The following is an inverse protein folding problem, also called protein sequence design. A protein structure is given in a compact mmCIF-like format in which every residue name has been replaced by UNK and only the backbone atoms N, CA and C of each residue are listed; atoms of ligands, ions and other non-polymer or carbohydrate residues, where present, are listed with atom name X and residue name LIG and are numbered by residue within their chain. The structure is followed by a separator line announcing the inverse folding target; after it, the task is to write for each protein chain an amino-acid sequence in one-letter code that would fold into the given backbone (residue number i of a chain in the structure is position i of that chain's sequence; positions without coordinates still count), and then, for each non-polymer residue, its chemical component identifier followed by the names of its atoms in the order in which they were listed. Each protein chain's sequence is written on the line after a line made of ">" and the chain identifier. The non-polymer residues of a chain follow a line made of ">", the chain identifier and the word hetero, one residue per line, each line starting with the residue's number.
data_IF_088312700805
#
_entry.id   IF_088312700805
#
_cell.length_a   1.000
_cell.length_b   1.000
_cell.length_c   1.000
_cell.angle_alpha   90.00
_cell.angle_beta   90.00
_cell.angle_gamma   90.00
#
_symmetry.space_group_name_H-M   'P 1'
#
loop_
_entity.id
_entity.type
_entity.pdbx_description
1 polymer ?
#
# COMPACT_ATOMS: atom_id res chain seq x y z
N UNK A 1 44.69 1.70 38.03
CA UNK A 1 43.73 2.05 38.95
C UNK A 1 43.01 1.41 38.34
N UNK A 2 42.35 0.38 39.39
CA UNK A 2 41.12 -0.13 39.19
C UNK A 2 39.24 0.60 39.84
N UNK A 3 38.67 0.94 38.98
CA UNK A 3 37.17 1.73 39.55
C UNK A 3 35.88 0.60 39.28
N UNK A 4 34.88 0.85 40.17
CA UNK A 4 34.30 -0.12 40.26
C UNK A 4 32.79 -0.23 39.19
N UNK A 5 32.42 -1.01 38.75
CA UNK A 5 31.21 -0.84 38.10
C UNK A 5 29.65 -0.38 39.63
N UNK A 6 28.87 0.24 39.27
CA UNK A 6 27.64 0.28 39.73
C UNK A 6 26.45 -0.18 38.86
N UNK A 7 25.85 -1.05 38.69
CA UNK A 7 24.62 -1.40 38.30
C UNK A 7 23.06 -1.20 39.11
N UNK A 8 22.30 -0.63 38.63
CA UNK A 8 20.82 -0.66 39.05
C UNK A 8 19.88 -0.61 37.91
N UNK A 9 19.26 -1.91 38.69
CA UNK A 9 18.20 -2.26 37.84
C UNK A 9 17.06 -1.77 38.19
N UNK A 10 15.94 -1.07 37.07
CA UNK A 10 14.65 -0.74 37.54
C UNK A 10 13.51 -1.24 36.59
N UNK A 11 12.92 -2.30 37.05
CA UNK A 11 11.98 -3.13 35.93
C UNK A 11 10.68 -2.25 36.67
N UNK A 12 9.79 -1.58 35.90
CA UNK A 12 8.33 -1.55 36.21
C UNK A 12 7.37 -1.59 34.87
N UNK A 13 6.16 -2.49 35.61
CA UNK A 13 5.46 -3.10 34.19
C UNK A 13 3.91 -1.81 33.66
N UNK A 14 3.59 -1.82 32.64
CA UNK A 14 3.14 -1.67 31.55
C UNK A 14 1.28 -1.29 32.74
N UNK A 15 0.90 0.08 32.07
CA UNK A 15 -0.56 0.36 32.44
C UNK A 15 -1.36 0.67 31.06
N UNK A 16 -2.03 -0.41 30.81
CA UNK A 16 -3.34 -0.60 29.84
C UNK A 16 -4.42 1.01 30.61
N UNK A 17 -4.87 2.13 29.86
CA UNK A 17 -6.00 2.51 30.27
C UNK A 17 -7.04 2.62 29.21
N UNK A 18 -7.86 1.80 28.66
CA UNK A 18 -9.42 1.88 27.89
C UNK A 18 -10.32 3.17 28.97
N UNK A 19 -10.29 4.23 27.93
CA UNK A 19 -11.77 4.89 28.54
C UNK A 19 -12.87 5.28 27.17
N UNK A 20 -13.44 4.89 27.50
CA UNK A 20 -14.70 4.85 26.53
C UNK A 20 -16.30 5.80 26.53
N UNK A 21 -16.89 6.33 25.88
CA UNK A 21 -18.19 6.62 25.76
C UNK A 21 -17.64 8.33 26.32
N UNK A 22 -18.63 9.44 25.50
CA UNK A 22 -18.89 10.44 25.70
C UNK A 22 -19.91 11.51 24.78
N UNK A 23 -20.83 11.03 23.86
CA UNK A 23 -21.94 12.13 23.70
C UNK A 23 -22.39 13.09 24.94
N UNK A 24 -22.21 14.13 24.27
CA UNK A 24 -23.69 15.50 25.23
C UNK A 24 -23.29 16.65 24.25
N UNK A 25 -24.91 16.93 23.15
CA UNK A 25 -25.20 17.61 22.82
C UNK A 25 -25.48 19.07 23.94
N UNK A 26 -25.35 20.54 23.96
CA UNK A 26 -26.25 21.21 24.72
C UNK A 26 -25.76 22.52 23.83
N UNK A 27 -27.05 23.38 23.96
CA UNK A 27 -27.00 24.56 22.93
C UNK A 27 -26.78 25.50 23.75
N UNK A 28 -26.15 26.37 22.48
CA UNK A 28 -26.46 28.38 23.11
C UNK A 28 -27.13 28.95 21.95
N UNK A 29 -28.30 29.43 22.11
CA UNK A 29 -28.56 30.27 21.13
C UNK A 29 -28.05 31.81 21.41
N UNK A 30 -27.76 32.95 20.28
CA UNK A 30 -27.74 34.20 20.65
C UNK A 30 -28.95 34.88 19.09
N UNK A 31 -29.34 36.01 19.83
CA UNK A 31 -30.59 36.08 18.73
C UNK A 31 -30.34 37.38 17.89
N UNK A 32 -31.46 37.60 16.93
CA UNK A 32 -31.60 38.61 16.21
C UNK A 32 -32.83 38.85 15.44
N UNK A 33 -33.80 39.75 15.30
CA UNK A 33 -34.73 40.58 15.03
C UNK A 33 -34.84 40.93 13.45
N UNK A 34 -35.70 40.87 12.13
CA UNK A 34 -37.24 40.40 12.35
C UNK A 34 -37.41 40.82 10.86
N UNK A 35 -38.74 40.86 10.28
CA UNK A 35 -39.92 40.94 9.57
C UNK A 35 -40.43 39.83 8.37
N UNK A 36 -41.35 39.78 8.68
CA UNK A 36 -42.82 38.83 7.83
C UNK A 36 -43.32 39.23 6.78
N UNK A 37 -44.39 39.68 6.13
CA UNK A 37 -45.12 37.80 6.25
C UNK A 37 -45.65 37.50 4.55
N UNK A 38 -46.13 36.38 4.72
CA UNK A 38 -47.08 36.16 3.90
C UNK A 38 -46.95 34.32 3.54
N UNK A 39 -47.86 33.33 3.87
CA UNK A 39 -49.76 33.50 4.44
C UNK A 39 -49.45 31.96 4.57
N UNK A 40 -51.17 32.21 5.23
CA UNK A 40 -51.97 30.70 5.34
C UNK A 40 -51.88 29.73 4.41
N UNK A 41 -52.63 28.65 4.83
CA UNK A 41 -53.63 27.71 5.68
C UNK A 41 -53.39 26.04 5.01
N UNK A 42 -53.49 25.28 5.56
CA UNK A 42 -54.20 24.47 6.91
C UNK A 42 -54.13 22.94 7.57
N UNK A 43 -54.45 22.63 8.63
CA UNK A 43 -54.92 21.38 8.90
C UNK A 43 -56.18 21.49 9.14
N UNK A 44 -56.60 20.19 9.88
CA UNK A 44 -57.06 19.03 10.81
C UNK A 44 -57.14 17.78 9.98
N UNK A 45 -57.06 16.69 10.56
CA UNK A 45 -56.76 16.27 12.24
C UNK A 45 -56.36 14.68 12.60
N UNK A 46 -56.64 14.43 13.50
CA UNK A 46 -57.00 13.58 14.99
C UNK A 46 -57.84 12.17 14.13
N UNK A 47 -57.51 11.30 14.90
CA UNK A 47 -57.55 10.44 16.06
C UNK A 47 -56.37 9.36 16.26
N UNK A 48 -55.37 9.21 17.30
CA UNK A 48 -56.04 8.91 18.99
C UNK A 48 -55.95 7.09 19.10
N UNK A 49 -55.39 6.32 19.46
CA UNK A 49 -55.16 5.35 20.52
C UNK A 49 -55.78 3.66 20.30
N UNK A 50 -55.28 2.94 20.79
CA UNK A 50 -54.86 2.12 21.95
C UNK A 50 -55.33 0.48 21.55
N UNK A 51 -54.53 -0.42 23.00
CA UNK A 51 -55.26 -1.95 22.70
C UNK A 51 -53.46 -2.53 21.72
N UNK A 52 -52.36 -3.46 22.46
CA UNK A 52 -51.98 -3.59 23.67
C UNK A 52 -52.03 -5.49 23.97
N UNK A 53 -50.94 -5.74 24.45
CA UNK A 53 -50.67 -6.84 24.85
C UNK A 53 -51.37 -8.12 24.22
N UNK A 54 -50.50 -8.85 24.52
CA UNK A 54 -50.65 -10.56 23.86
C UNK A 54 -48.99 -11.19 23.94
N UNK A 55 -48.44 -12.55 24.30
CA UNK A 55 -47.24 -12.88 24.76
C UNK A 55 -46.88 -14.52 24.45
N UNK A 56 -45.92 -15.12 24.75
CA UNK A 56 -44.60 -15.06 24.14
C UNK A 56 -44.86 -16.59 23.28
N UNK A 57 -43.65 -16.87 22.71
CA UNK A 57 -43.61 -18.26 21.78
C UNK A 57 -42.46 -18.39 21.32
N UNK A 58 -41.72 -19.15 22.21
CA UNK A 58 -40.85 -19.84 21.74
C UNK A 58 -39.51 -20.06 20.79
N UNK A 59 -37.92 -19.60 20.69
CA UNK A 59 -37.06 -20.39 20.16
C UNK A 59 -37.40 -21.05 18.95
N UNK A 60 -36.60 -21.13 17.82
CA UNK A 60 -36.33 -21.74 16.51
C UNK A 60 -34.80 -21.35 16.28
N UNK A 61 -33.91 -21.51 16.80
CA UNK A 61 -32.66 -21.24 15.96
C UNK A 61 -32.10 -21.72 14.77
N UNK A 62 -31.82 -20.93 13.81
CA UNK A 62 -31.74 -21.02 12.39
C UNK A 62 -30.21 -20.14 12.01
N UNK A 63 -29.05 -20.80 11.77
CA UNK A 63 -27.93 -19.82 11.41
C UNK A 63 -28.21 -19.19 9.90
N UNK A 64 -28.04 -17.42 10.48
CA UNK A 64 -28.14 -16.82 8.81
C UNK A 64 -26.66 -17.00 8.80
N UNK A 65 -25.64 -17.77 8.39
CA UNK A 65 -24.68 -18.08 7.80
C UNK A 65 -24.55 -16.59 6.69
N UNK A 66 -24.34 -15.28 7.37
CA UNK A 66 -24.60 -14.70 5.83
C UNK A 66 -23.66 -14.94 4.86
N UNK A 67 -24.02 -15.66 4.04
CA UNK A 67 -23.03 -15.86 2.67
C UNK A 67 -22.72 -14.44 2.10
N UNK A 68 -21.31 -14.30 2.47
CA UNK A 68 -20.92 -13.01 2.08
C UNK A 68 -20.95 -12.59 0.64
N UNK A 69 -21.43 -11.51 0.08
CA UNK A 69 -21.78 -11.32 -1.01
C UNK A 69 -20.77 -11.90 -2.13
N UNK A 70 -20.71 -12.47 -2.90
CA UNK A 70 -19.66 -12.98 -4.22
C UNK A 70 -18.96 -11.34 -4.21
N UNK A 71 -17.98 -11.80 -4.00
CA UNK A 71 -16.67 -10.33 -4.63
C UNK A 71 -16.84 -10.22 -5.59
N UNK A 72 -17.58 -8.98 -6.18
CA UNK A 72 -17.18 -8.83 -7.24
C UNK A 72 -15.72 -9.72 -7.96
N UNK A 73 -16.66 -10.27 -9.08
CA UNK A 73 -15.75 -10.97 -10.11
C UNK A 73 -14.58 -10.42 -10.37
N UNK A 74 -13.37 -10.77 -9.48
CA UNK A 74 -12.11 -9.66 -9.54
C UNK A 74 -11.18 -9.52 -10.77
N UNK A 75 -10.54 -8.53 -11.29
CA UNK A 75 -10.34 -8.29 -12.39
C UNK A 75 -9.42 -8.98 -12.53
N UNK A 76 -9.21 -9.71 -13.89
CA UNK A 76 -8.02 -10.43 -14.51
C UNK A 76 -6.61 -9.96 -13.66
N UNK A 77 -6.41 -8.58 -13.42
CA UNK A 77 -5.34 -8.59 -12.97
C UNK A 77 -5.30 -8.25 -11.27
N UNK A 78 -6.44 -8.25 -10.62
CA UNK A 78 -6.72 -8.41 -9.19
C UNK A 78 -6.22 -10.23 -8.83
N UNK A 79 -6.98 -11.20 -9.88
CA UNK A 79 -6.63 -12.20 -9.70
C UNK A 79 -4.90 -12.91 -10.18
N UNK A 80 -4.45 -12.19 -10.67
CA UNK A 80 -2.74 -12.59 -10.80
C UNK A 80 -2.04 -11.41 -9.55
N UNK A 81 -2.40 -10.62 -8.94
CA UNK A 81 -1.93 -10.25 -7.46
C UNK A 81 -1.53 -11.43 -6.59
N UNK A 82 -0.48 -11.55 -5.67
CA UNK A 82 -0.16 -12.01 -4.58
C UNK A 82 -1.14 -11.95 -3.59
N UNK A 83 -2.17 -13.43 -2.49
CA UNK A 83 -3.40 -13.07 -1.82
C UNK A 83 -2.59 -13.51 -0.63
N UNK A 84 -3.48 -13.61 0.66
CA UNK A 84 -3.18 -14.03 1.77
C UNK A 84 -3.48 -16.14 2.05
N UNK A 85 -2.20 -16.35 1.76
CA UNK A 85 -1.78 -17.62 1.80
C UNK A 85 -1.09 -18.62 0.77
N UNK A 86 -1.19 -17.26 -0.57
CA UNK A 86 -0.16 -18.17 -1.30
C UNK A 86 1.15 -18.11 -1.43
N UNK A 87 1.81 -17.66 -0.24
CA UNK A 87 3.37 -17.58 0.20
C UNK A 87 3.49 -18.37 1.54
N UNK A 88 3.98 -19.47 1.89
CA UNK A 88 4.40 -19.84 3.47
C UNK A 88 5.71 -18.98 4.04
N UNK A 89 5.23 -18.20 5.18
CA UNK A 89 6.57 -17.44 5.77
C UNK A 89 6.22 -16.04 5.43
N UNK A 90 4.99 -15.87 4.99
CA UNK A 90 4.90 -14.34 4.54
C UNK A 90 3.39 -14.17 5.04
N UNK A 91 3.14 -12.72 5.31
CA UNK A 91 2.04 -12.17 5.58
C UNK A 91 1.95 -10.90 4.41
N UNK A 92 0.66 -11.37 3.04
CA UNK A 92 0.22 -10.44 1.79
C UNK A 92 -0.62 -9.29 2.93
N UNK A 93 -0.79 -8.44 2.29
CA UNK A 93 -1.59 -7.52 2.24
C UNK A 93 -2.32 -6.63 1.55
N UNK A 94 -3.50 -6.39 1.13
CA UNK A 94 -3.79 -5.88 -0.30
C UNK A 94 -3.36 -4.25 -0.31
N UNK A 95 -2.90 -3.86 1.00
CA UNK A 95 -2.59 -2.56 1.27
C UNK A 95 -0.45 -2.38 1.19
N UNK A 96 -0.35 -2.68 -0.22
CA UNK A 96 0.76 -2.41 -0.76
C UNK A 96 1.50 -1.17 -0.86
N UNK A 97 1.34 0.10 -0.13
CA UNK A 97 1.44 1.24 -0.23
C UNK A 97 1.97 1.46 1.25
N UNK A 98 3.21 2.11 1.09
CA UNK A 98 3.52 2.39 2.31
C UNK A 98 3.13 3.99 2.55
N UNK A 99 1.89 3.93 3.70
CA UNK A 99 1.30 4.79 4.30
C UNK A 99 1.90 6.27 4.18
N UNK A 100 3.03 6.32 4.47
CA UNK A 100 4.28 7.86 4.66
C UNK A 100 4.69 8.39 2.96
N UNK A 101 4.03 7.61 1.97
CA UNK A 101 4.84 7.90 0.93
C UNK A 101 4.07 8.88 0.11
N UNK A 102 4.73 9.87 -0.07
CA UNK A 102 3.92 11.02 -0.97
C UNK A 102 2.99 10.94 -1.79
N UNK A 103 1.93 11.23 -2.24
CA UNK A 103 1.10 11.27 -3.82
C UNK A 103 1.21 11.67 -4.87
N UNK A 104 0.66 11.07 -5.64
CA UNK A 104 1.43 11.82 -6.98
C UNK A 104 2.69 11.14 -7.90
N UNK A 105 2.87 11.89 -9.07
CA UNK A 105 3.97 11.36 -10.12
C UNK A 105 5.46 12.04 -9.60
N UNK A 106 6.77 11.32 -9.07
CA UNK A 106 7.76 12.27 -9.41
C UNK A 106 8.21 12.82 -10.13
N UNK A 107 8.98 13.60 -10.53
CA UNK A 107 9.62 14.29 -11.63
C UNK A 107 10.83 14.21 -11.54
N UNK A 108 11.99 13.81 -12.44
CA UNK A 108 13.02 13.90 -12.07
C UNK A 108 13.96 14.96 -12.41
N UNK A 109 15.48 15.53 -11.86
CA UNK A 109 15.80 16.63 -12.32
C UNK A 109 16.45 15.71 -14.17
N UNK A 110 16.57 14.79 -14.06
CA UNK A 110 17.08 14.23 -15.64
C UNK A 110 16.16 13.65 -15.98
N UNK A 111 15.91 13.83 -17.50
CA UNK A 111 14.77 13.36 -18.13
C UNK A 111 15.30 11.99 -18.38
N UNK A 112 16.85 11.10 -18.70
CA UNK A 112 16.75 9.89 -18.44
C UNK A 112 16.35 8.93 -17.53
N UNK A 113 16.67 9.80 -15.82
CA UNK A 113 16.17 8.78 -14.56
C UNK A 113 14.94 9.09 -14.27
N UNK A 114 13.77 9.80 -15.18
CA UNK A 114 12.24 10.01 -14.95
C UNK A 114 11.65 8.52 -15.14
N UNK A 115 12.05 7.59 -15.53
CA UNK A 115 11.61 5.80 -15.63
C UNK A 115 11.80 5.07 -14.18
N UNK A 116 12.77 5.86 -13.47
CA UNK A 116 13.56 5.04 -12.00
C UNK A 116 12.95 5.98 -11.19
N UNK A 117 12.55 7.28 -11.57
CA UNK A 117 11.88 8.33 -10.42
C UNK A 117 10.27 7.40 -10.67
N UNK A 118 9.40 7.45 -11.99
CA UNK A 118 8.37 6.81 -12.08
C UNK A 118 7.67 5.50 -11.02
N UNK A 119 9.11 4.65 -11.58
CA UNK A 119 8.50 2.90 -10.56
C UNK A 119 9.07 2.71 -9.67
N UNK A 120 8.98 3.98 -8.54
CA UNK A 120 8.99 4.36 -7.15
C UNK A 120 7.59 4.52 -6.71
N UNK A 121 6.83 4.61 -7.26
CA UNK A 121 5.32 5.31 -6.47
C UNK A 121 4.27 4.47 -7.23
N UNK A 122 2.80 4.23 -6.51
CA UNK A 122 1.98 3.29 -6.25
C UNK A 122 1.59 3.14 -7.67
N UNK A 123 1.88 4.14 -8.77
CA UNK A 123 1.33 4.10 -10.33
C UNK A 123 2.35 3.71 -10.59
N UNK A 124 3.58 2.77 -10.72
CA UNK A 124 4.81 2.69 -11.06
C UNK A 124 5.66 3.33 -12.75
N UNK A 125 3.61 3.12 -13.51
CA UNK A 125 4.38 3.90 -15.21
C UNK A 125 3.02 4.83 -14.62
N UNK A 126 2.92 5.86 -15.94
CA UNK A 126 1.86 6.17 -16.13
C UNK A 126 0.97 5.54 -17.45
N UNK A 127 1.38 5.03 -18.33
CA UNK A 127 1.42 3.74 -19.32
C UNK A 127 0.39 3.08 -18.95
N UNK A 128 0.34 2.52 -17.44
CA UNK A 128 -0.42 1.89 -16.66
C UNK A 128 -1.94 1.48 -17.09
N UNK A 129 -2.64 0.58 -17.35
CA UNK A 129 -3.98 1.01 -17.59
C UNK A 129 -4.74 0.71 -16.45
N UNK A 130 -4.13 -0.89 -15.59
CA UNK A 130 -4.55 -0.52 -14.36
C UNK A 130 -3.37 -1.18 -13.28
N UNK A 131 -3.13 -1.00 -12.49
CA UNK A 131 -2.23 -1.36 -11.40
C UNK A 131 -3.15 -2.33 -10.13
N UNK A 132 -2.55 -3.01 -9.85
CA UNK A 132 -2.93 -3.41 -8.14
C UNK A 132 -1.74 -4.12 -7.28
N UNK A 133 -1.54 -3.45 -6.20
CA UNK A 133 -0.75 -3.21 -5.57
C UNK A 133 -0.81 -4.82 -4.33
N UNK A 134 -0.06 -4.78 -3.33
CA UNK A 134 0.27 -5.87 -2.43
C UNK A 134 1.35 -5.67 -1.99
N UNK A 135 1.54 -5.53 0.00
CA UNK A 135 2.57 -5.41 0.53
C UNK A 135 2.67 -7.04 1.09
N UNK A 136 3.97 -6.94 1.09
CA UNK A 136 4.48 -8.83 0.99
C UNK A 136 5.52 -8.42 2.80
N UNK A 137 5.30 -9.05 3.89
CA UNK A 137 5.93 -8.78 5.04
C UNK A 137 6.47 -10.53 5.53
N UNK A 138 7.88 -10.50 5.28
CA UNK A 138 8.88 -11.64 5.94
C UNK A 138 7.93 -12.02 7.52
N UNK A 139 8.15 -13.37 7.69
CA UNK A 139 7.77 -13.85 8.94
C UNK A 139 9.07 -14.13 9.70
N UNK A 140 9.88 -14.47 8.98
CA UNK A 140 11.12 -14.96 9.39
C UNK A 140 12.51 -13.62 9.33
N UNK A 141 12.66 -12.86 8.04
CA UNK A 141 12.95 -11.79 7.97
C UNK A 141 12.40 -10.69 8.46
N UNK A 142 12.85 -9.97 9.66
CA UNK A 142 12.30 -9.34 10.50
C UNK A 142 12.78 -7.73 10.25
N UNK A 143 11.74 -7.08 9.47
CA UNK A 143 12.29 -5.62 8.72
C UNK A 143 12.14 -5.84 7.25
N UNK A 144 11.99 -7.29 6.46
CA UNK A 144 11.94 -7.01 5.39
C UNK A 144 10.70 -7.14 4.89
N UNK A 145 10.14 -6.07 4.23
CA UNK A 145 9.03 -5.65 3.51
C UNK A 145 9.08 -5.52 1.87
N UNK A 146 8.17 -6.15 1.46
CA UNK A 146 8.47 -5.90 -0.28
C UNK A 146 7.23 -5.49 -1.09
N UNK A 147 7.18 -4.28 -1.42
CA UNK A 147 6.12 -3.85 -2.05
C UNK A 147 5.71 -3.98 -3.28
N UNK A 148 5.02 -4.67 -4.15
CA UNK A 148 4.62 -5.92 -5.16
C UNK A 148 3.54 -4.69 -5.91
N UNK A 149 3.72 -4.68 -7.27
CA UNK A 149 2.92 -4.22 -8.22
C UNK A 149 2.57 -5.08 -9.11
N UNK A 150 1.48 -5.41 -9.52
CA UNK A 150 0.90 -5.94 -11.02
C UNK A 150 0.58 -4.94 -11.58
N UNK A 151 0.65 -4.89 -12.99
CA UNK A 151 0.46 -3.67 -14.12
C UNK A 151 0.05 -3.92 -14.97
N UNK A 152 -0.71 -3.55 -15.47
CA UNK A 152 -1.10 -3.83 -17.13
C UNK A 152 -1.07 -2.79 -18.25
N UNK A 153 -1.09 -3.10 -19.50
CA UNK A 153 -0.46 -2.31 -20.81
C UNK A 153 -1.26 -2.95 -22.04
N UNK A 154 -0.26 -2.29 -23.02
CA UNK A 154 -0.29 -2.81 -24.32
C UNK A 154 1.22 -3.40 -24.38
N UNK A 155 1.10 -4.33 -25.15
CA UNK A 155 2.66 -5.35 -25.26
C UNK A 155 3.72 -4.67 -25.36
N UNK A 156 3.38 -3.81 -26.24
CA UNK A 156 4.65 -2.27 -26.95
C UNK A 156 4.97 -1.64 -25.64
N UNK A 157 3.96 -1.00 -24.93
CA UNK A 157 4.19 -0.23 -23.41
C UNK A 157 4.67 -1.14 -22.80
N UNK A 158 4.27 -2.10 -22.43
CA UNK A 158 5.33 -2.90 -21.43
C UNK A 158 6.83 -3.03 -21.95
N UNK A 159 6.93 -3.70 -23.33
CA UNK A 159 8.27 -3.75 -23.60
C UNK A 159 9.52 -2.00 -23.32
N UNK A 160 8.18 -1.50 -23.61
CA UNK A 160 8.66 -0.29 -23.86
C UNK A 160 10.01 0.53 -22.50
N UNK A 161 8.76 -0.06 -21.20
CA UNK A 161 8.57 0.19 -20.09
C UNK A 161 10.24 -0.52 -19.35
N UNK A 162 10.61 -2.07 -19.84
CA UNK A 162 11.51 -2.38 -19.68
C UNK A 162 13.21 -2.00 -20.15
N UNK A 163 12.53 -1.45 -21.50
CA UNK A 163 13.58 -1.18 -22.43
C UNK A 163 14.01 0.53 -22.21
N UNK A 164 13.29 1.17 -21.53
CA UNK A 164 13.52 2.34 -20.54
C UNK A 164 14.50 2.36 -19.32
N UNK A 165 13.43 1.13 -18.79
CA UNK A 165 14.34 0.80 -17.36
C UNK A 165 16.08 0.43 -17.45
N UNK A 166 15.94 -0.47 -18.43
CA UNK A 166 17.04 -0.83 -19.12
C UNK A 166 18.42 0.18 -18.97
N UNK A 167 17.76 0.85 -20.14
CA UNK A 167 18.48 2.49 -20.35
C UNK A 167 19.25 3.21 -19.18
N UNK A 168 18.03 3.42 -18.70
CA UNK A 168 17.70 4.47 -17.35
C UNK A 168 18.85 3.91 -16.08
N UNK A 169 19.16 2.67 -15.96
CA UNK A 169 19.74 2.30 -14.97
C UNK A 169 21.51 2.63 -14.77
N UNK A 170 21.79 2.61 -16.12
CA UNK A 170 23.57 2.47 -16.39
C UNK A 170 23.62 4.18 -15.98
N UNK A 171 22.48 5.27 -17.33
CA UNK A 171 22.51 6.50 -17.09
C UNK A 171 22.31 7.18 -15.89
N UNK A 172 22.03 6.81 -14.85
CA UNK A 172 21.65 6.88 -13.89
C UNK A 172 22.28 6.85 -12.63
N UNK A 173 23.47 6.29 -12.82
CA UNK A 173 24.44 5.23 -11.77
C UNK A 173 24.60 6.16 -10.88
N UNK A 174 25.09 7.35 -10.98
CA UNK A 174 25.92 8.42 -10.19
C UNK A 174 24.91 9.18 -8.92
N UNK A 175 23.98 8.85 -9.25
CA UNK A 175 22.12 9.24 -8.54
C UNK A 175 21.59 10.18 -9.36
N UNK A 176 20.57 10.55 -8.60
CA UNK A 176 19.86 11.78 -9.40
C UNK A 176 18.49 12.54 -7.65
N UNK A 177 18.15 13.38 -8.39
CA UNK A 177 17.18 13.76 -7.56
C UNK A 177 15.73 13.91 -8.44
N UNK A 178 14.86 13.57 -7.38
CA UNK A 178 13.32 14.05 -7.94
C UNK A 178 12.52 14.88 -7.01
N UNK A 179 11.59 15.27 -7.56
CA UNK A 179 10.53 16.10 -6.28
C UNK A 179 9.14 15.16 -6.71
N UNK A 180 8.38 15.11 -5.48
CA UNK A 180 6.88 14.76 -5.84
C UNK A 180 5.91 15.93 -4.63
N UNK A 181 4.88 16.58 -5.01
CA UNK A 181 4.12 17.48 -4.65
C UNK A 181 5.33 18.67 -3.63
N UNK A 182 6.00 18.89 -4.67
CA UNK A 182 7.03 20.00 -3.87
C UNK A 182 8.00 18.92 -2.26
N UNK A 183 7.74 17.76 -2.22
CA UNK A 183 8.84 17.27 -0.92
C UNK A 183 10.17 16.60 -2.22
N UNK A 184 11.15 17.06 -2.24
CA UNK A 184 12.33 16.51 -2.87
C UNK A 184 13.13 14.89 -1.88
N UNK A 185 13.44 14.46 -3.10
CA UNK A 185 14.50 13.14 -2.49
C UNK A 185 15.56 12.99 -3.22
N UNK A 186 16.43 12.57 -3.16
CA UNK A 186 17.60 11.80 -3.64
C UNK A 186 17.73 10.48 -3.80
N UNK A 187 18.10 9.84 -5.26
CA UNK A 187 18.53 8.62 -5.55
C UNK A 187 20.35 8.68 -5.85
N UNK A 188 20.58 7.49 -5.30
CA UNK A 188 22.13 7.51 -5.29
C UNK A 188 22.33 6.00 -5.66
N UNK A 189 23.58 5.40 -6.06
CA UNK A 189 24.27 4.37 -5.69
C UNK A 189 22.96 3.62 -7.32
N UNK A 190 22.84 3.86 -8.23
CA UNK A 190 21.83 3.23 -8.76
C UNK A 190 22.79 2.06 -9.77
N UNK A 191 22.81 0.47 -8.99
CA UNK A 191 23.48 0.10 -9.12
C UNK A 191 22.49 -1.75 -9.90
N UNK A 192 22.89 -1.71 -11.24
CA UNK A 192 22.36 -2.98 -11.88
C UNK A 192 22.85 -4.32 -10.73
N UNK A 193 22.11 -5.08 -10.58
CA UNK A 193 22.42 -6.35 -10.03
C UNK A 193 21.69 -7.63 -10.73
N UNK A 194 22.44 -8.74 -10.96
CA UNK A 194 22.19 -9.96 -11.83
C UNK A 194 20.93 -9.78 -11.32
N UNK A 195 19.83 -10.50 -11.75
CA UNK A 195 18.67 -11.55 -10.83
C UNK A 195 18.13 -12.39 -11.85
N UNK A 196 18.39 -13.44 -11.55
CA UNK A 196 17.27 -14.60 -13.08
C UNK A 196 16.00 -14.51 -11.98
N UNK A 197 14.74 -14.26 -13.39
CA UNK A 197 13.34 -14.02 -13.03
C UNK A 197 12.78 -14.88 -14.11
N UNK A 198 11.77 -15.51 -13.71
CA UNK A 198 10.68 -16.68 -15.03
C UNK A 198 10.41 -16.06 -16.19
N UNK A 199 10.36 -14.52 -16.12
CA UNK A 199 9.78 -13.49 -17.18
C UNK A 199 9.95 -13.81 -18.82
N UNK A 200 9.39 -13.27 -19.59
CA UNK A 200 10.03 -13.15 -20.99
C UNK A 200 10.81 -11.91 -20.64
N UNK A 201 11.43 -10.63 -19.93
CA UNK A 201 12.48 -10.29 -20.08
C UNK A 201 12.66 -9.55 -17.89
N UNK A 202 13.64 -9.54 -17.69
CA UNK A 202 13.50 -8.38 -16.39
C UNK A 202 14.80 -7.06 -16.69
N UNK A 203 14.71 -6.42 -15.28
CA UNK A 203 15.45 -5.63 -15.18
C UNK A 203 15.62 -5.24 -13.41
N UNK A 204 16.75 -5.54 -13.07
CA UNK A 204 16.98 -5.64 -11.66
C UNK A 204 18.15 -4.52 -10.97
N UNK A 205 17.78 -3.87 -10.09
CA UNK A 205 19.04 -2.83 -9.54
C UNK A 205 18.68 -2.41 -7.96
N UNK A 206 20.04 -2.23 -7.29
CA UNK A 206 19.61 -1.60 -6.06
C UNK A 206 19.61 0.16 -5.71
N UNK A 207 18.89 0.51 -5.14
CA UNK A 207 19.68 2.20 -5.11
C UNK A 207 19.51 2.86 -3.80
N UNK A 208 20.14 3.69 -3.28
CA UNK A 208 19.36 4.09 -1.92
C UNK A 208 19.09 5.52 -2.34
N UNK A 209 17.74 5.53 -1.46
CA UNK A 209 16.51 6.70 -1.78
C UNK A 209 17.02 7.50 -0.22
N UNK A 210 16.61 8.38 -0.62
CA UNK A 210 16.73 9.78 0.34
C UNK A 210 15.59 10.83 0.58
N UNK A 211 14.75 11.36 1.80
CA UNK A 211 13.96 11.91 1.72
C UNK A 211 13.91 12.28 3.49
N UNK A 212 13.24 13.71 3.44
CA UNK A 212 12.81 14.00 4.69
C UNK A 212 14.37 13.63 6.06
N UNK A 213 15.36 13.59 5.55
CA UNK A 213 16.47 13.16 6.42
C UNK A 213 16.74 11.77 6.98
N UNK A 214 15.95 10.79 6.38
CA UNK A 214 16.09 9.39 6.23
C UNK A 214 16.67 8.94 4.72
N UNK A 215 16.96 7.87 4.99
CA UNK A 215 18.20 7.24 3.77
C UNK A 215 17.04 5.64 4.06
N UNK A 216 17.11 5.16 2.96
CA UNK A 216 17.02 3.60 3.18
C UNK A 216 17.24 2.88 1.49
N UNK A 217 18.26 1.96 1.55
CA UNK A 217 18.72 1.16 0.66
C UNK A 217 17.05 0.34 0.47
N UNK A 218 17.42 -0.13 -1.27
CA UNK A 218 15.73 -0.77 -1.73
C UNK A 218 16.70 -1.34 -2.75
N UNK A 219 16.16 -2.63 -3.04
CA UNK A 219 16.25 -3.43 -4.36
C UNK A 219 14.97 -3.73 -5.27
N UNK A 220 14.95 -3.31 -6.81
CA UNK A 220 14.32 -3.23 -7.68
C UNK A 220 14.15 -3.92 -8.84
N UNK A 221 13.38 -5.31 -8.56
CA UNK A 221 13.18 -5.92 -9.60
C UNK A 221 11.82 -5.77 -10.58
N UNK A 222 12.06 -5.71 -11.81
CA UNK A 222 10.83 -5.70 -12.45
C UNK A 222 11.18 -6.50 -13.47
N UNK A 223 9.94 -7.16 -13.81
CA UNK A 223 9.77 -8.14 -14.56
C UNK A 223 8.48 -8.03 -15.36
N UNK A 224 8.83 -8.50 -16.91
CA UNK A 224 7.60 -8.89 -18.03
C UNK A 224 6.99 -10.05 -18.23
N UNK A 225 5.94 -10.17 -18.14
CA UNK A 225 5.38 -11.86 -19.25
C UNK A 225 4.12 -11.04 -19.68
N UNK A 226 4.64 -10.61 -21.01
CA UNK A 226 3.46 -10.45 -21.95
C UNK A 226 3.80 -8.82 -21.86
N UNK A 227 1.62 -8.76 -22.06
CA UNK A 227 1.04 -7.16 -21.68
C UNK A 227 0.93 -7.02 -20.13
N UNK A 228 1.72 -7.55 -19.29
CA UNK A 228 1.85 -7.34 -17.88
C UNK A 228 2.95 -7.28 -17.57
N UNK A 229 3.66 -6.09 -16.44
CA UNK A 229 4.63 -6.04 -15.71
C UNK A 229 4.24 -5.89 -14.29
N UNK A 230 5.38 -6.77 -13.64
CA UNK A 230 5.35 -6.82 -12.20
C UNK A 230 6.49 -6.25 -11.64
N UNK A 231 6.35 -5.47 -10.84
CA UNK A 231 7.32 -4.79 -9.94
C UNK A 231 7.28 -5.24 -8.81
N UNK A 232 8.68 -5.41 -7.77
CA UNK A 232 8.96 -6.02 -6.47
C UNK A 232 9.80 -4.98 -6.05
N UNK A 233 9.48 -4.70 -4.85
CA UNK A 233 10.77 -3.30 -4.17
C UNK A 233 11.08 -3.71 -3.02
N UNK A 234 12.18 -4.45 -2.47
CA UNK A 234 12.38 -4.76 -1.39
C UNK A 234 12.70 -3.48 -0.46
N UNK A 235 12.46 -3.30 0.28
CA UNK A 235 12.98 -2.48 1.89
C UNK A 235 13.35 -3.38 2.87
N UNK A 236 13.99 -2.66 3.90
CA UNK A 236 14.54 -2.76 5.25
C UNK A 236 13.95 -1.96 6.38
N UNK A 237 12.51 -2.14 6.61
CA UNK A 237 12.00 -1.24 7.44
C UNK A 237 12.45 -1.07 9.14
N UNK A 238 13.55 -1.99 9.44
CA UNK A 238 14.34 -1.87 10.84
C UNK A 238 15.68 -1.38 10.61
N UNK A 239 16.28 -0.42 9.48
CA UNK A 239 17.14 0.21 8.68
C UNK A 239 18.75 -0.81 9.93
N UNK A 240 18.71 -2.04 9.44
CA UNK A 240 19.91 -2.64 9.87
C UNK A 240 21.10 -3.02 9.23
N UNK A 241 21.20 -1.78 8.24
CA UNK A 241 22.32 -1.75 7.52
C UNK A 241 22.50 -2.42 6.07
N UNK A 242 21.95 -3.84 6.40
CA UNK A 242 21.46 -4.62 5.17
C UNK A 242 21.05 -4.48 4.09
N UNK A 243 21.80 -4.85 2.60
CA UNK A 243 20.94 -4.18 1.36
C UNK A 243 19.86 -5.24 1.66
N UNK A 244 18.32 -4.44 1.48
CA UNK A 244 17.24 -6.23 1.53
C UNK A 244 17.33 -6.51 -0.03
N UNK A 245 16.88 -7.57 0.18
CA UNK A 245 17.07 -8.47 -1.28
C UNK A 245 15.43 -8.57 -1.53
N UNK A 246 14.85 -8.49 -3.06
CA UNK A 246 13.64 -9.16 -3.58
C UNK A 246 13.89 -10.66 -3.21
N UNK A 247 13.29 -11.52 -2.41
CA UNK A 247 13.00 -12.73 -2.29
C UNK A 247 12.69 -13.83 -3.53
N UNK A 248 13.14 -14.68 -4.12
CA UNK A 248 13.26 -15.27 -5.79
C UNK A 248 12.10 -16.12 -5.02
N UNK A 249 11.61 -17.08 -3.89
CA UNK A 249 10.42 -17.41 -3.96
C UNK A 249 9.02 -16.03 -4.32
N UNK A 250 8.97 -14.67 -3.52
CA UNK A 250 8.01 -13.78 -3.96
C UNK A 250 7.76 -13.75 -5.42
N UNK A 251 9.05 -13.49 -6.42
CA UNK A 251 9.43 -13.19 -7.73
C UNK A 251 8.46 -14.32 -8.48
N UNK A 252 9.06 -15.49 -8.34
CA UNK A 252 8.44 -16.48 -8.62
C UNK A 252 6.94 -17.06 -9.04
N UNK A 253 6.14 -16.98 -7.38
CA UNK A 253 5.51 -17.31 -6.81
C UNK A 253 4.22 -15.73 -8.01
N UNK A 254 4.83 -14.77 -7.48
CA UNK A 254 3.97 -13.37 -8.59
C UNK A 254 3.88 -13.21 -9.99
N UNK A 255 5.10 -14.21 -10.98
CA UNK A 255 4.71 -14.50 -12.41
C UNK A 255 3.93 -15.91 -12.54
N UNK A 256 4.11 -16.82 -11.80
CA UNK A 256 3.44 -17.69 -11.75
C UNK A 256 1.83 -17.30 -11.89
N UNK A 257 1.29 -16.53 -10.70
CA UNK A 257 -0.05 -15.98 -10.64
C UNK A 257 -0.48 -15.33 -12.00
N UNK A 258 0.82 -14.52 -12.35
CA UNK A 258 0.73 -13.35 -13.62
C UNK A 258 0.07 -14.45 -14.98
N UNK A 259 1.07 -15.45 -14.94
CA UNK A 259 0.84 -16.72 -15.79
C UNK A 259 -0.81 -17.43 -16.26
N UNK A 260 -1.05 -17.67 -14.83
CA UNK A 260 -2.45 -18.78 -14.15
C UNK A 260 -3.86 -17.60 -14.94
N UNK A 261 -3.22 -16.21 -14.29
CA UNK A 261 -4.52 -15.45 -14.83
C UNK A 261 -4.52 -14.88 -16.25
N UNK A 262 -3.91 -15.63 -17.17
CA UNK A 262 -3.73 -15.42 -19.05
C UNK A 262 -5.01 -15.88 -19.44
#
# INVERSE_FOLDING_TARGET
>A
MRMKARTVTAALLPALLFAAVGCSSTHTSASGNSADPKGSASSPGQDASAGSAGSPGAAGSAGASGTAAPKRAASRLERSALEQGDLAGYQISANGKNPNAPTGQPRADRKACQPLADIMGDKPDPAARETVNRGVGSQTELGLAVSASVSSYTESDAKALIARLKDAVPACSTGFNATVEKKAGSYREVKAVDYKAGGDESVSWTTTVSAAGVAAQVHLVVVRQGDTVVRLMALNVTGSGKTPEVPHAVTDKQIQKVRAAR
#
